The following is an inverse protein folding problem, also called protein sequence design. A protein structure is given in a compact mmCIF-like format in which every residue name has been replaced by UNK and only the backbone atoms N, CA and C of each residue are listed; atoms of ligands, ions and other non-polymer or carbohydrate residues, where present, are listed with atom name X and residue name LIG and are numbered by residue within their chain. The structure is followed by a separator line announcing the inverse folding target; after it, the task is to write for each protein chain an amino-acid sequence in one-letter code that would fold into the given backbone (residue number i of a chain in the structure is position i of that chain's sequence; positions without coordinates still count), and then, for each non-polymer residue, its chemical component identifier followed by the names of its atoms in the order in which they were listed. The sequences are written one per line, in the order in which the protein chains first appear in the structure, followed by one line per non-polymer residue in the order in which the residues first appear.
data_IF_626455842311
#
_entry.id   IF_626455842311
#
_cell.length_a   1.000
_cell.length_b   1.000
_cell.length_c   1.000
_cell.angle_alpha   90.00
_cell.angle_beta   90.00
_cell.angle_gamma   90.00
#
_symmetry.space_group_name_H-M   'P 1'
#
loop_
_entity.id
_entity.type
_entity.pdbx_description
1 polymer ?
#
# COMPACT_ATOMS: atom_id res chain seq x y z
N UNK A 1 12.85 -32.06 -9.46
CA UNK A 1 13.14 -32.30 -8.68
C UNK A 1 14.14 -31.60 -7.64
N UNK A 2 13.83 -30.70 -6.82
CA UNK A 2 15.17 -29.87 -5.85
C UNK A 2 14.03 -29.37 -4.97
N UNK A 3 14.46 -30.47 -4.04
CA UNK A 3 13.38 -30.20 -2.59
C UNK A 3 14.05 -30.08 -1.51
N UNK A 4 13.96 -29.63 -0.29
CA UNK A 4 15.17 -29.14 0.27
C UNK A 4 15.73 -27.89 0.72
N UNK A 5 15.53 -26.71 1.35
CA UNK A 5 15.88 -26.19 2.40
C UNK A 5 14.87 -25.80 2.38
N UNK A 6 13.72 -25.51 3.94
CA UNK A 6 12.90 -24.96 4.39
C UNK A 6 12.15 -25.01 5.98
N UNK A 7 13.27 -24.38 6.83
CA UNK A 7 12.82 -24.15 7.96
C UNK A 7 13.79 -23.23 8.25
N UNK A 8 13.11 -21.45 7.95
CA UNK A 8 13.03 -20.56 9.16
C UNK A 8 12.32 -19.62 8.60
N UNK A 9 11.22 -19.41 7.48
CA UNK A 9 10.29 -18.44 7.30
C UNK A 9 9.35 -18.66 6.30
N UNK A 10 8.35 -19.12 6.40
CA UNK A 10 7.25 -19.80 5.70
C UNK A 10 6.59 -18.38 4.81
N UNK A 11 6.60 -17.42 5.11
CA UNK A 11 6.57 -16.18 4.34
C UNK A 11 7.64 -15.18 3.46
N UNK A 12 8.51 -15.60 3.81
CA UNK A 12 9.65 -15.13 2.80
C UNK A 12 9.70 -15.65 1.30
N UNK A 13 9.27 -17.11 1.25
CA UNK A 13 8.65 -17.90 0.03
C UNK A 13 7.82 -17.36 -0.85
N UNK A 14 6.92 -16.82 -0.42
CA UNK A 14 5.31 -16.17 -1.01
C UNK A 14 6.31 -14.86 -2.15
N UNK A 15 7.22 -14.07 -1.29
CA UNK A 15 7.77 -12.99 -1.50
C UNK A 15 8.70 -13.01 -2.59
N UNK A 16 9.62 -13.81 -2.37
CA UNK A 16 10.50 -14.46 -3.44
C UNK A 16 10.02 -14.60 -4.55
N UNK A 17 8.76 -15.31 -5.08
CA UNK A 17 8.06 -15.43 -5.62
C UNK A 17 7.45 -14.90 -6.73
N UNK A 18 6.72 -13.77 -5.52
CA UNK A 18 6.30 -12.32 -6.21
C UNK A 18 7.49 -11.57 -6.35
N UNK A 19 8.24 -11.29 -5.94
CA UNK A 19 9.56 -10.77 -6.77
C UNK A 19 10.16 -10.82 -8.06
N UNK A 20 10.30 -12.31 -8.45
CA UNK A 20 10.49 -12.84 -10.01
C UNK A 20 9.20 -12.60 -10.97
N UNK A 21 7.96 -12.72 -10.81
CA UNK A 21 7.28 -12.29 -11.59
C UNK A 21 6.55 -10.76 -11.94
N UNK A 22 7.17 -9.59 -10.80
CA UNK A 22 7.05 -8.27 -11.13
C UNK A 22 7.91 -8.01 -12.12
N UNK A 23 9.34 -8.49 -12.41
CA UNK A 23 10.30 -8.25 -13.30
C UNK A 23 9.56 -8.09 -14.59
N UNK A 24 8.50 -9.12 -14.72
CA UNK A 24 7.69 -9.72 -15.98
C UNK A 24 6.74 -9.18 -16.68
N UNK A 25 5.89 -8.43 -15.87
CA UNK A 25 4.51 -8.18 -16.23
C UNK A 25 4.37 -6.52 -16.10
N UNK A 26 4.59 -6.34 -17.17
CA UNK A 26 4.32 -4.54 -17.10
C UNK A 26 2.58 -4.40 -18.39
N UNK A 27 1.08 -3.76 -17.74
CA UNK A 27 0.50 -3.64 -18.55
C UNK A 27 -1.02 -4.07 -17.97
N UNK A 28 -1.25 -3.33 -17.68
CA UNK A 28 -3.17 -3.54 -17.80
C UNK A 28 -4.39 -3.85 -16.70
N UNK A 29 -4.93 -2.85 -16.22
CA UNK A 29 -6.10 -3.10 -14.88
C UNK A 29 -5.74 -3.59 -13.63
N UNK A 30 -6.57 -2.55 -12.77
CA UNK A 30 -5.38 -1.82 -11.38
C UNK A 30 -3.70 -2.17 -11.94
N UNK A 31 -3.24 -0.86 -11.23
CA UNK A 31 -1.83 -1.17 -12.18
C UNK A 31 -0.94 -1.96 -11.43
N UNK A 32 -0.17 -2.66 -11.80
CA UNK A 32 0.51 -4.05 -11.62
C UNK A 32 0.66 -3.43 -10.02
N UNK A 33 1.73 -2.33 -9.50
CA UNK A 33 2.24 -2.11 -8.57
C UNK A 33 0.50 -2.32 -7.65
N UNK A 34 -0.37 -1.85 -7.52
CA UNK A 34 -1.31 -1.73 -6.46
C UNK A 34 -1.56 -3.18 -6.56
N UNK A 35 -2.24 -3.82 -6.99
CA UNK A 35 -2.22 -5.70 -7.48
C UNK A 35 -1.13 -6.51 -6.46
N UNK A 36 0.35 -5.88 -6.59
CA UNK A 36 1.59 -6.43 -5.85
C UNK A 36 1.35 -6.36 -4.35
N UNK A 37 1.22 -4.84 -4.38
CA UNK A 37 1.16 -4.37 -2.65
C UNK A 37 -0.09 -4.97 -2.06
N UNK A 38 -1.19 -4.90 -2.46
CA UNK A 38 -2.58 -6.46 -1.77
C UNK A 38 -1.66 -7.22 -1.57
N UNK A 39 -1.53 -8.33 -2.93
CA UNK A 39 -0.70 -9.46 -2.44
C UNK A 39 0.14 -9.76 -1.27
N UNK A 40 1.07 -8.68 -1.34
CA UNK A 40 1.94 -9.00 -0.11
C UNK A 40 1.65 -9.08 1.00
N UNK A 41 0.60 -7.49 1.10
CA UNK A 41 -0.81 -7.62 2.94
C UNK A 41 -1.18 -8.67 3.26
N UNK A 42 -1.37 -9.31 1.86
CA UNK A 42 -2.46 -10.11 2.33
C UNK A 42 -2.18 -11.99 2.49
N UNK A 43 -0.60 -12.12 2.08
CA UNK A 43 0.05 -13.34 2.21
C UNK A 43 1.10 -13.06 3.63
N UNK A 44 1.00 -11.25 3.91
CA UNK A 44 2.12 -11.47 5.63
C UNK A 44 0.77 -11.92 6.57
N UNK A 45 -0.58 -12.22 6.09
CA UNK A 45 -1.48 -12.45 7.29
C UNK A 45 -2.31 -11.46 7.76
N UNK A 46 -2.02 -10.41 7.54
CA UNK A 46 -2.35 -8.72 7.63
C UNK A 46 -4.02 -8.78 7.13
N UNK A 47 -4.82 -7.88 7.99
CA UNK A 47 -6.15 -8.00 7.15
C UNK A 47 -6.38 -7.51 5.91
N UNK A 48 -6.97 -8.12 5.39
CA UNK A 48 -7.42 -7.81 3.60
C UNK A 48 -7.74 -6.74 3.35
N UNK A 49 -7.15 -5.59 2.77
CA UNK A 49 -7.26 -4.04 2.31
C UNK A 49 -8.60 -4.28 1.41
N UNK A 50 -9.36 -3.30 1.88
CA UNK A 50 -10.64 -3.01 0.74
C UNK A 50 -9.68 -1.94 -0.56
N UNK A 51 -10.31 -1.88 -1.52
CA UNK A 51 -10.29 -1.12 -2.78
C UNK A 51 -10.81 -0.09 -3.39
N UNK A 52 -10.21 0.99 -3.84
CA UNK A 52 -11.07 2.28 -4.28
C UNK A 52 -11.59 2.65 -2.93
N UNK A 53 -11.27 2.97 -2.20
CA UNK A 53 -11.83 3.92 -0.62
C UNK A 53 -11.89 4.98 -0.72
N UNK A 54 -13.03 5.49 -0.92
CA UNK A 54 -13.31 6.94 -0.98
C UNK A 54 -13.42 7.52 0.92
N UNK A 55 -12.44 8.53 0.45
CA UNK A 55 -12.30 9.56 2.17
C UNK A 55 -13.19 10.40 1.41
N UNK A 56 -14.03 10.66 2.59
CA UNK A 56 -15.40 11.88 2.78
C UNK A 56 -14.69 12.72 3.24
N UNK A 57 -15.41 14.13 3.38
CA UNK A 57 -15.30 14.86 4.84
C UNK A 57 -16.59 15.15 5.70
N UNK A 58 -16.88 15.62 6.53
CA UNK A 58 -17.65 15.92 7.61
C UNK A 58 -18.61 15.76 7.05
N UNK A 59 -19.17 17.35 5.54
CA UNK A 59 -20.56 17.18 4.84
C UNK A 59 -20.78 16.00 3.79
N UNK A 60 -20.01 14.81 3.76
CA UNK A 60 -19.87 13.90 2.76
C UNK A 60 -19.83 14.01 1.63
N UNK A 61 -18.54 15.30 1.50
CA UNK A 61 -18.41 15.11 0.13
C UNK A 61 -16.47 14.56 -0.14
N UNK A 62 -16.27 14.03 -1.48
CA UNK A 62 -15.28 12.92 -1.75
C UNK A 62 -13.96 14.13 -1.78
N UNK A 63 -12.96 14.07 -0.95
CA UNK A 63 -11.82 14.71 -0.88
C UNK A 63 -10.62 13.83 -1.40
N UNK A 64 -10.54 12.50 -1.02
CA UNK A 64 -9.50 11.73 -1.71
C UNK A 64 -10.19 10.54 -2.33
N UNK A 65 -9.63 9.55 -3.45
CA UNK A 65 -9.72 8.39 -3.57
C UNK A 65 -8.16 7.55 -3.51
N UNK A 66 -8.11 6.77 -2.83
CA UNK A 66 -7.09 5.63 -2.65
C UNK A 66 -7.22 4.30 -2.88
N UNK A 67 -6.69 3.77 -3.86
CA UNK A 67 -6.79 2.49 -4.50
C UNK A 67 -7.07 1.25 -3.56
N UNK A 68 -6.02 1.54 -2.56
CA UNK A 68 -6.00 0.44 -0.86
C UNK A 68 -6.21 1.01 -0.30
N UNK A 69 -7.08 0.35 0.84
CA UNK A 69 -6.96 0.77 2.08
C UNK A 69 -7.79 -0.23 3.29
N UNK A 70 -8.24 0.84 4.62
CA UNK A 70 -9.19 -0.10 5.46
C UNK A 70 -10.04 0.97 6.13
N UNK A 71 -11.45 1.14 5.62
CA UNK A 71 -12.17 2.29 6.17
C UNK A 71 -12.15 2.43 7.73
N UNK A 72 -12.27 0.84 8.44
CA UNK A 72 -12.83 1.05 9.67
C UNK A 72 -11.83 1.09 10.62
N UNK A 73 -10.09 1.20 10.11
CA UNK A 73 -9.35 2.06 10.35
C UNK A 73 -8.53 2.92 9.95
N UNK A 74 -9.23 3.57 9.21
CA UNK A 74 -8.67 4.88 8.45
C UNK A 74 -7.32 4.88 7.96
N UNK A 75 -7.15 3.63 7.65
CA UNK A 75 -5.63 3.58 7.12
C UNK A 75 -5.46 3.57 4.96
N UNK A 76 -5.02 3.78 4.54
CA UNK A 76 -4.81 4.27 3.41
C UNK A 76 -3.16 3.94 2.63
N UNK A 77 -3.24 3.02 1.69
CA UNK A 77 -1.96 2.69 1.04
C UNK A 77 -1.95 3.17 -0.34
N UNK A 78 -1.12 3.92 -0.52
CA UNK A 78 -1.17 4.42 -1.85
C UNK A 78 0.27 3.94 -2.82
N UNK A 79 0.49 3.69 -3.82
CA UNK A 79 1.48 3.47 -4.70
C UNK A 79 1.87 4.97 -5.11
N UNK A 80 3.05 5.19 -4.81
CA UNK A 80 3.92 6.33 -5.38
C UNK A 80 4.95 6.07 -6.46
N UNK A 81 4.32 5.95 -7.91
CA UNK A 81 5.01 5.59 -8.68
C UNK A 81 6.44 6.75 -9.45
N UNK A 82 7.50 6.67 -10.67
CA UNK A 82 8.19 7.56 -10.71
C UNK A 82 7.89 8.61 -11.44
N UNK A 83 6.67 9.13 -11.19
CA UNK A 83 5.81 9.91 -11.73
C UNK A 83 5.61 11.36 -11.46
N UNK A 84 6.22 11.98 -11.99
CA UNK A 84 6.53 13.60 -11.81
C UNK A 84 5.56 14.57 -10.57
N UNK A 85 7.09 14.86 -9.82
CA UNK A 85 7.09 16.04 -9.14
C UNK A 85 7.71 17.06 -9.55
N UNK A 86 7.82 17.53 -11.14
CA UNK A 86 8.21 18.37 -11.77
C UNK A 86 7.00 19.42 -12.00
N UNK A 87 5.80 19.27 -11.33
CA UNK A 87 4.81 20.17 -11.63
C UNK A 87 4.53 21.16 -10.42
N UNK A 88 4.58 22.58 -9.91
CA UNK A 88 4.44 22.98 -8.63
C UNK A 88 3.28 23.10 -8.38
N UNK A 89 2.07 23.03 -9.34
CA UNK A 89 0.63 22.82 -8.92
C UNK A 89 0.15 21.69 -8.76
N UNK A 90 0.61 20.65 -9.16
CA UNK A 90 0.64 19.25 -8.64
C UNK A 90 0.97 19.07 -7.13
N UNK A 91 2.28 19.74 -6.95
CA UNK A 91 3.05 19.52 -5.44
C UNK A 91 2.36 19.91 -4.54
N UNK A 92 1.50 21.20 -4.89
CA UNK A 92 0.97 21.76 -4.00
C UNK A 92 -1.13 20.94 -3.28
N UNK A 93 -1.33 20.35 -4.33
CA UNK A 93 -2.56 19.90 -4.71
C UNK A 93 -2.32 18.57 -3.45
N UNK A 94 -0.91 17.88 -3.42
CA UNK A 94 -0.47 16.45 -2.98
C UNK A 94 -0.27 16.88 -1.78
N UNK A 95 0.25 18.57 -1.27
CA UNK A 95 0.25 18.72 0.35
C UNK A 95 -1.51 18.97 0.96
N UNK A 96 -1.63 19.69 -0.12
CA UNK A 96 -3.14 20.01 0.77
C UNK A 96 -4.30 18.65 1.12
N UNK A 97 -3.45 17.93 -0.01
CA UNK A 97 -4.41 16.74 0.36
C UNK A 97 -3.87 16.27 1.42
N UNK A 98 -2.63 16.02 1.40
CA UNK A 98 -2.41 14.92 2.59
C UNK A 98 -2.65 15.71 3.89
N UNK A 99 -2.54 16.75 4.33
CA UNK A 99 -3.27 17.85 5.64
C UNK A 99 -4.87 17.80 5.12
N UNK A 100 -5.50 17.24 4.55
CA UNK A 100 -7.19 17.01 3.90
C UNK A 100 -7.48 15.48 4.49
N UNK A 101 -6.26 14.40 3.94
CA UNK A 101 -6.42 13.37 5.34
C UNK A 101 -6.18 13.17 6.53
N UNK A 102 -5.01 14.16 6.65
CA UNK A 102 -4.68 13.61 8.04
C UNK A 102 -5.55 14.23 9.43
N UNK A 103 -6.30 15.61 8.98
CA UNK A 103 -7.49 16.29 9.28
C UNK A 103 -8.66 15.62 9.80
N UNK A 104 -8.75 14.59 8.76
CA UNK A 104 -9.80 14.23 8.80
C UNK A 104 -9.24 12.63 9.65
N UNK A 105 -8.46 12.49 10.19
CA UNK A 105 -7.87 10.65 11.00
C UNK A 105 -7.35 9.87 10.16
N UNK A 106 -6.61 10.01 8.82
CA UNK A 106 -6.75 9.21 8.07
C UNK A 106 -5.12 8.82 8.04
N UNK A 107 -4.59 7.53 8.26
CA UNK A 107 -3.16 7.43 7.93
C UNK A 107 -2.91 7.18 6.72
N UNK A 108 -2.03 7.32 5.60
CA UNK A 108 -1.22 7.23 4.49
C UNK A 108 -0.60 6.60 4.78
N UNK A 109 0.27 5.52 3.86
CA UNK A 109 1.28 5.01 3.84
C UNK A 109 1.35 4.77 2.33
N UNK A 110 3.08 5.75 1.82
CA UNK A 110 3.38 5.58 0.85
C UNK A 110 4.35 4.42 0.70
N UNK A 111 3.52 3.75 -0.48
CA UNK A 111 4.73 2.71 -1.03
C UNK A 111 5.43 2.91 -2.45
N UNK A 112 6.38 3.22 -2.54
CA UNK A 112 7.25 3.08 -4.13
C UNK A 112 7.37 1.78 -4.45
N UNK A 113 7.98 2.09 -5.79
CA UNK A 113 8.28 0.64 -6.66
C UNK A 113 9.75 0.17 -6.04
N UNK A 114 10.44 0.71 -5.63
CA UNK A 114 11.88 -0.01 -4.87
C UNK A 114 11.76 -0.16 -3.32
N UNK A 115 10.53 0.61 -2.81
CA UNK A 115 10.30 -0.36 -1.54
C UNK A 115 9.64 -1.38 -1.85
N UNK A 116 8.79 -1.62 -3.12
CA UNK A 116 7.81 -2.66 -3.21
C UNK A 116 8.98 -3.59 -3.32
N UNK A 117 9.70 -3.24 -4.65
CA UNK A 117 10.65 -4.39 -5.19
C UNK A 117 12.15 -4.83 -4.11
N UNK A 118 12.56 -3.85 -3.59
CA UNK A 118 13.51 -4.35 -2.77
C UNK A 118 13.74 -4.18 -1.25
N UNK A 119 12.52 -3.45 -0.78
CA UNK A 119 12.57 -3.72 0.84
C UNK A 119 10.76 -3.74 1.22
N UNK A 120 10.10 -5.32 0.60
CA UNK A 120 8.92 -5.46 0.98
C UNK A 120 8.47 -5.58 2.58
N UNK A 121 9.50 -5.97 3.21
CA UNK A 121 9.19 -5.93 5.07
C UNK A 121 9.35 -4.57 4.84
N UNK A 122 10.10 -3.37 4.94
CA UNK A 122 9.66 -1.98 5.69
C UNK A 122 8.08 -1.57 5.16
N UNK A 123 7.66 -1.62 4.27
CA UNK A 123 6.08 -1.41 3.41
C UNK A 123 5.11 -2.62 4.25
N UNK A 124 5.39 -3.56 4.53
CA UNK A 124 4.78 -4.59 5.53
C UNK A 124 4.84 -4.11 7.14
N UNK A 125 6.03 -3.80 7.53
CA UNK A 125 6.34 -2.95 8.70
C UNK A 125 5.29 -1.82 8.98
N UNK A 126 5.97 -0.86 8.33
CA UNK A 126 4.62 0.20 8.41
C UNK A 126 2.98 0.04 8.48
N UNK A 127 2.78 -0.99 7.63
CA UNK A 127 1.39 -1.38 7.66
C UNK A 127 0.61 -1.67 8.77
N UNK A 128 1.67 -2.79 9.72
CA UNK A 128 1.45 -3.50 10.69
C UNK A 128 1.23 -2.10 12.10
N UNK A 129 2.95 -0.86 11.83
CA UNK A 129 2.19 -0.26 12.74
C UNK A 129 1.17 1.03 12.70
N UNK A 130 0.82 1.32 11.66
CA UNK A 130 -0.56 1.98 11.09
C UNK A 130 -1.28 1.48 11.53
N UNK A 131 -1.81 0.40 11.22
CA UNK A 131 -3.07 -0.23 11.42
C UNK A 131 -3.36 -0.97 13.29
N UNK A 132 -2.07 -1.08 13.80
CA UNK A 132 -1.58 -1.19 15.58
C UNK A 132 -2.53 0.17 15.95
N UNK A 133 -1.68 1.42 15.36
CA UNK A 133 -1.89 2.66 16.21
C UNK A 133 -3.69 2.92 16.21
N UNK A 134 -3.79 2.22 15.03
CA UNK A 134 -5.09 2.56 14.32
C UNK A 134 -6.28 1.45 15.56
N UNK A 135 -5.66 0.81 16.17
CA UNK A 135 -6.33 -0.46 16.86
C UNK A 135 -7.21 -1.65 16.03
N UNK A 136 -6.32 -1.79 14.69
CA UNK A 136 -6.43 -3.25 14.27
C UNK A 136 -5.83 -4.17 15.10
N UNK A 137 -6.54 -5.17 14.94
CA UNK A 137 -5.37 -6.21 15.86
C UNK A 137 -4.45 -7.68 14.50
N UNK A 138 -3.46 -6.89 14.75
CA UNK A 138 -2.19 -7.17 13.86
C UNK A 138 -0.56 -7.38 14.80
#
# INVERSE_FOLDING_TARGET
MVSAIAERHPGARGLVQLRRVLDLVDGGAESPPETRTRLLIVRDGLPRPETQILVRDGSGRVVARSDLGWESWRVLVEYDGDHHWLDERQRSRDIDRAADLEALGWAVIRVSAELLRDRPDVVLERVRAKLRMAGAPV
#
